data_IF_402167377928
#
_entry.id   IF_402167377928
#
_cell.length_a   1.000
_cell.length_b   1.000
_cell.length_c   1.000
_cell.angle_alpha   90.00
_cell.angle_beta   90.00
_cell.angle_gamma   90.00
#
_symmetry.space_group_name_H-M   'P 1'
#
loop_
_entity.id
_entity.type
_entity.pdbx_description
1 polymer ?
#
# COMPACT_ATOMS: atom_id res chain seq x y z
N UNK A 1 -10.07 15.01 20.51
CA UNK A 1 -10.59 13.82 20.14
C UNK A 1 -9.42 12.90 19.77
N UNK A 2 -8.82 11.81 19.81
CA UNK A 2 -7.78 11.81 19.13
C UNK A 2 -7.99 10.78 17.69
N UNK A 3 -7.19 11.40 16.86
CA UNK A 3 -7.66 10.59 15.12
C UNK A 3 -5.52 10.13 14.69
N UNK A 4 -5.85 8.52 13.59
CA UNK A 4 -4.79 8.41 13.35
C UNK A 4 -4.58 8.43 11.66
N UNK A 5 -3.39 8.50 11.30
CA UNK A 5 -3.28 8.48 10.34
C UNK A 5 -2.16 8.13 9.59
N UNK A 6 -1.58 7.59 8.58
CA UNK A 6 -1.02 6.18 8.26
C UNK A 6 -0.77 6.43 6.58
N UNK A 7 0.75 6.13 5.93
CA UNK A 7 0.54 6.22 4.84
C UNK A 7 1.47 4.89 4.10
N UNK A 8 0.94 4.33 3.34
CA UNK A 8 1.85 3.07 2.56
C UNK A 8 2.35 3.35 1.54
N UNK A 9 3.82 4.10 1.00
CA UNK A 9 4.24 4.35 0.43
C UNK A 9 4.51 3.02 -0.64
N UNK A 10 4.14 2.87 -2.12
CA UNK A 10 4.33 1.88 -3.11
C UNK A 10 5.92 2.65 -3.74
N UNK A 11 6.73 1.08 -4.09
CA UNK A 11 7.78 1.75 -4.42
C UNK A 11 8.06 1.64 -6.05
N UNK A 12 7.21 1.46 -6.88
CA UNK A 12 7.05 1.75 -8.10
C UNK A 12 7.79 3.59 -8.54
N UNK A 13 8.15 3.36 -9.53
CA UNK A 13 9.06 4.58 -9.77
C UNK A 13 9.75 5.33 -8.65
N UNK A 14 10.05 5.15 -7.52
CA UNK A 14 10.67 5.79 -6.79
C UNK A 14 12.10 5.69 -6.31
N UNK A 15 12.78 6.30 -6.64
CA UNK A 15 14.53 6.75 -6.95
C UNK A 15 14.66 7.14 -5.63
N UNK A 16 15.93 7.31 -5.25
CA UNK A 16 16.29 8.03 -3.69
C UNK A 16 16.77 9.21 -4.34
N UNK A 17 16.32 9.98 -5.46
CA UNK A 17 16.65 11.64 -6.09
C UNK A 17 15.43 11.97 -5.53
N UNK A 18 14.06 11.28 -5.76
CA UNK A 18 12.64 11.68 -5.89
C UNK A 18 11.96 11.97 -4.53
N UNK A 19 12.40 10.46 -3.73
CA UNK A 19 11.63 10.17 -2.56
C UNK A 19 12.34 10.95 -1.35
N UNK A 20 13.70 11.04 -1.42
CA UNK A 20 14.67 11.88 -0.34
C UNK A 20 13.87 12.82 0.20
N UNK A 21 13.71 13.75 -0.62
CA UNK A 21 12.86 15.20 0.02
C UNK A 21 11.62 14.59 0.38
N UNK A 22 10.74 13.91 0.25
CA UNK A 22 9.52 13.52 0.65
C UNK A 22 9.50 13.08 2.22
N UNK A 23 10.98 12.08 2.24
CA UNK A 23 10.97 11.33 3.34
C UNK A 23 11.38 12.67 4.73
N UNK A 24 12.24 13.18 3.86
CA UNK A 24 12.58 14.59 4.91
C UNK A 24 11.93 15.03 5.49
N UNK A 25 10.41 15.86 4.37
CA UNK A 25 9.77 16.60 4.70
C UNK A 25 8.92 15.97 6.06
N UNK A 26 8.80 14.49 5.18
CA UNK A 26 7.54 14.07 6.09
C UNK A 26 8.25 13.47 7.96
N UNK A 27 9.32 13.31 7.85
CA UNK A 27 10.20 13.56 9.28
C UNK A 27 10.30 14.96 10.06
N UNK A 28 10.57 15.81 9.34
CA UNK A 28 10.37 17.09 9.79
C UNK A 28 8.56 17.38 10.41
N UNK A 29 8.60 16.86 9.38
CA UNK A 29 6.69 16.93 9.91
C UNK A 29 6.53 16.10 11.60
N UNK A 30 7.18 15.19 11.87
CA UNK A 30 6.63 14.30 12.95
C UNK A 30 5.77 13.10 11.93
N UNK A 31 5.50 12.90 11.07
CA UNK A 31 4.95 12.03 9.98
C UNK A 31 5.88 10.47 9.98
N UNK A 32 5.67 9.36 10.65
CA UNK A 32 6.29 8.03 10.47
C UNK A 32 5.22 7.54 9.48
N UNK A 33 6.08 6.73 8.45
CA UNK A 33 4.85 6.09 7.56
C UNK A 33 5.59 4.65 7.08
N UNK A 34 4.82 3.81 6.38
CA UNK A 34 5.33 2.57 6.01
C UNK A 34 5.92 2.65 4.55
N UNK A 35 7.29 2.58 4.34
CA UNK A 35 7.51 2.30 2.79
C UNK A 35 7.68 1.06 2.49
N UNK A 36 7.49 0.60 1.14
CA UNK A 36 7.56 -0.39 0.71
C UNK A 36 8.99 -0.88 -0.62
N UNK A 37 9.79 -1.60 -0.47
CA UNK A 37 10.56 -1.77 -0.89
C UNK A 37 10.86 -3.05 -2.18
N UNK A 38 11.72 -2.74 -2.86
CA UNK A 38 12.20 -3.92 -3.78
C UNK A 38 13.89 -4.33 -3.67
N UNK A 39 14.05 -5.78 -3.25
CA UNK A 39 15.05 -6.14 -3.13
C UNK A 39 16.18 -6.37 -3.95
N UNK A 40 15.46 -6.83 -5.54
CA UNK A 40 16.10 -6.72 -6.65
C UNK A 40 15.83 -5.45 -7.56
N UNK A 41 16.08 -5.75 -9.12
CA UNK A 41 16.20 -4.57 -9.63
C UNK A 41 14.65 -5.06 -10.64
N UNK A 42 14.05 -4.34 -11.04
CA UNK A 42 12.45 -4.35 -12.00
C UNK A 42 13.22 -4.98 -13.26
N UNK A 43 12.52 -6.19 -13.57
CA UNK A 43 12.92 -7.40 -14.72
C UNK A 43 11.67 -7.14 -15.94
N UNK A 44 10.99 -5.94 -15.58
CA UNK A 44 9.49 -5.69 -16.24
C UNK A 44 9.84 -3.98 -17.11
N UNK A 45 9.29 -4.30 -18.64
CA UNK A 45 9.30 -2.91 -18.88
C UNK A 45 8.37 -1.82 -18.54
N UNK A 46 7.51 -1.83 -18.05
CA UNK A 46 5.87 -1.14 -17.29
C UNK A 46 6.95 -0.65 -16.37
N UNK A 47 7.66 -1.13 -14.98
CA UNK A 47 8.10 -0.24 -13.93
C UNK A 47 9.74 -0.43 -13.57
N UNK A 48 9.75 0.89 -12.58
CA UNK A 48 10.76 1.50 -12.42
C UNK A 48 11.19 1.95 -11.06
N UNK A 49 12.25 2.16 -10.55
CA UNK A 49 12.44 2.40 -8.78
C UNK A 49 13.84 1.71 -8.82
N UNK A 50 14.53 2.08 -7.64
CA UNK A 50 15.44 1.64 -6.92
C UNK A 50 15.02 0.70 -6.08
N UNK A 51 16.26 -0.10 -6.11
CA UNK A 51 16.46 -1.76 -5.40
C UNK A 51 17.13 -1.56 -3.76
N UNK A 52 17.17 -2.68 -2.94
CA UNK A 52 18.30 -2.69 -2.33
C UNK A 52 19.76 -3.29 -3.07
N UNK A 53 19.89 -3.47 -4.37
CA UNK A 53 21.26 -3.84 -4.94
C UNK A 53 21.68 -2.40 -5.03
N UNK A 54 21.34 -1.03 -4.90
CA UNK A 54 22.14 -0.04 -5.01
C UNK A 54 22.73 0.52 -3.71
N UNK A 55 23.79 0.74 -3.78
CA UNK A 55 24.56 0.53 -1.78
C UNK A 55 23.80 1.80 -1.37
N UNK A 56 23.85 2.97 -2.25
CA UNK A 56 23.23 4.30 -1.51
C UNK A 56 21.63 4.42 -1.27
N UNK A 57 20.95 3.47 -1.66
CA UNK A 57 19.86 3.40 -1.18
C UNK A 57 19.60 2.15 -0.41
N UNK A 58 20.35 1.47 -0.01
CA UNK A 58 20.41 0.68 1.18
C UNK A 58 20.84 1.52 2.14
N UNK A 59 21.69 2.78 1.98
CA UNK A 59 21.82 3.22 3.71
C UNK A 59 21.07 4.08 3.43
N UNK A 60 20.16 4.95 2.60
CA UNK A 60 19.15 5.88 2.59
C UNK A 60 17.68 4.78 3.52
N UNK A 61 17.83 3.83 3.13
CA UNK A 61 16.71 2.89 3.89
C UNK A 61 16.39 2.35 5.57
N UNK A 62 18.31 2.31 5.52
CA UNK A 62 18.56 2.09 6.68
C UNK A 62 18.14 3.31 7.72
N UNK A 63 18.36 4.30 7.33
CA UNK A 63 18.63 5.51 8.01
C UNK A 63 16.98 6.17 8.02
N UNK A 64 16.02 5.77 7.43
CA UNK A 64 14.36 5.57 7.47
C UNK A 64 13.86 4.68 8.12
N UNK A 65 14.46 3.54 9.03
CA UNK A 65 13.94 2.79 9.76
C UNK A 65 14.95 3.16 11.08
N UNK A 66 16.48 3.54 11.24
CA UNK A 66 16.55 3.98 12.26
C UNK A 66 15.25 5.71 13.12
N UNK A 67 15.09 5.63 11.65
CA UNK A 67 14.08 7.20 11.90
C UNK A 67 12.63 6.72 12.60
N UNK A 68 12.61 5.14 12.13
CA UNK A 68 11.51 4.97 12.74
C UNK A 68 10.05 4.69 11.84
N UNK A 69 10.54 5.01 10.57
CA UNK A 69 9.88 4.52 9.62
C UNK A 69 9.56 3.03 9.27
N UNK A 70 9.02 2.42 9.20
CA UNK A 70 8.36 0.57 8.67
C UNK A 70 9.16 0.34 7.47
N UNK A 71 9.95 -0.75 7.14
CA UNK A 71 10.06 -0.97 5.60
C UNK A 71 9.28 -2.31 5.70
N UNK A 72 8.69 -2.22 4.19
CA UNK A 72 7.86 -3.48 3.72
C UNK A 72 8.55 -4.17 2.29
N UNK A 73 7.40 -5.34 2.42
CA UNK A 73 7.70 -5.77 1.01
C UNK A 73 7.09 -5.73 0.04
N UNK A 74 6.98 -5.02 -1.27
CA UNK A 74 6.37 -4.85 -2.46
C UNK A 74 6.99 -6.16 -3.76
N UNK A 75 6.80 -7.23 -3.05
CA UNK A 75 7.34 -8.71 -3.84
C UNK A 75 9.08 -8.24 -3.46
N UNK A 76 9.97 -9.22 -4.19
CA UNK A 76 11.51 -8.92 -3.78
C UNK A 76 11.80 -7.62 -4.99
N UNK A 77 10.52 -7.84 -5.86
CA UNK A 77 11.14 -6.84 -7.16
C UNK A 77 9.74 -6.98 -7.96
N UNK A 78 10.02 -5.98 -9.15
CA UNK A 78 9.16 -5.90 -10.51
C UNK A 78 9.11 -7.17 -11.48
N UNK A 79 8.52 -8.00 -11.92
CA UNK A 79 8.42 -9.05 -12.78
C UNK A 79 8.42 -10.35 -12.15
N UNK A 80 8.74 -11.39 -13.21
CA UNK A 80 8.80 -13.00 -12.51
C UNK A 80 9.85 -13.06 -12.12
N UNK A 81 9.47 -13.77 -10.72
CA UNK A 81 10.84 -14.75 -9.81
C UNK A 81 10.60 -15.71 -9.13
N UNK A 82 11.39 -16.68 -9.15
CA UNK A 82 11.22 -18.04 -8.75
C UNK A 82 10.97 -18.37 -7.59
N UNK A 83 10.81 -19.20 -6.99
CA UNK A 83 10.20 -19.74 -5.28
C UNK A 83 11.60 -19.33 -4.72
N UNK A 84 13.30 -19.99 -5.42
CA UNK A 84 14.47 -19.48 -4.93
C UNK A 84 15.12 -18.68 -4.35
N UNK A 85 14.50 -17.44 -6.04
CA UNK A 85 14.92 -15.93 -5.68
C UNK A 85 13.83 -15.36 -5.12
N UNK A 86 13.26 -15.95 -4.44
CA UNK A 86 11.78 -14.89 -3.31
C UNK A 86 12.51 -15.43 -1.98
N UNK A 87 13.22 -16.72 -1.56
CA UNK A 87 13.60 -16.89 -0.68
C UNK A 87 15.06 -16.38 -0.35
N UNK A 88 15.59 -16.48 -1.60
CA UNK A 88 17.15 -15.61 -1.85
C UNK A 88 16.98 -14.15 -0.99
N UNK A 89 15.76 -13.09 -1.90
CA UNK A 89 15.57 -12.15 -1.83
C UNK A 89 15.16 -11.66 -0.50
N UNK A 90 14.27 -12.63 0.26
CA UNK A 90 14.20 -12.56 1.78
C UNK A 90 15.20 -12.32 2.77
N UNK A 91 16.33 -13.34 2.71
CA UNK A 91 17.33 -13.53 3.15
C UNK A 91 18.30 -12.46 3.07
N UNK A 92 18.66 -11.96 1.78
CA UNK A 92 18.99 -10.48 1.15
C UNK A 92 18.38 -9.52 2.05
N UNK A 93 17.22 -9.61 2.38
CA UNK A 93 16.56 -8.58 2.91
C UNK A 93 16.70 -8.57 3.89
N UNK A 94 16.95 -9.09 4.73
CA UNK A 94 17.00 -9.51 6.65
C UNK A 94 18.74 -8.99 6.71
N UNK A 95 19.77 -9.63 5.27
CA UNK A 95 21.03 -9.44 5.82
C UNK A 95 21.36 -7.73 5.78
N UNK A 96 21.04 -7.11 4.55
CA UNK A 96 20.77 -6.07 4.68
C UNK A 96 19.86 -4.86 5.39
N UNK A 97 19.62 -5.25 6.13
CA UNK A 97 17.85 -4.93 6.80
C UNK A 97 18.09 -4.85 8.45
N UNK A 98 18.51 -6.16 8.72
CA UNK A 98 18.44 -6.99 9.82
C UNK A 98 17.38 -7.09 10.69
N UNK A 99 16.36 -7.50 9.60
CA UNK A 99 15.06 -7.93 10.52
C UNK A 99 14.51 -8.25 9.11
N UNK A 100 13.25 -8.96 8.96
CA UNK A 100 12.35 -9.73 8.38
C UNK A 100 10.83 -8.68 7.54
N UNK A 101 10.71 -8.70 6.93
CA UNK A 101 8.96 -7.63 6.64
C UNK A 101 7.57 -7.80 7.23
N UNK A 102 7.17 -7.32 8.07
CA UNK A 102 5.91 -7.56 8.62
C UNK A 102 4.73 -7.35 7.52
N UNK A 103 4.83 -6.39 6.72
CA UNK A 103 3.99 -6.21 5.63
C UNK A 103 4.36 -6.59 3.81
N UNK A 104 3.36 -7.20 3.55
CA UNK A 104 3.80 -7.77 2.16
C UNK A 104 2.28 -6.66 1.11
N UNK A 105 2.93 -6.10 0.39
CA UNK A 105 1.75 -6.04 -0.99
C UNK A 105 1.91 -6.37 -2.20
N UNK A 106 1.39 -7.12 -2.76
CA UNK A 106 1.60 -7.39 -4.02
C UNK A 106 1.91 -6.53 -5.11
N UNK A 107 2.89 -6.82 -6.24
CA UNK A 107 3.04 -6.18 -7.23
C UNK A 107 1.85 -6.00 -8.15
N UNK A 108 1.65 -5.60 -9.12
CA UNK A 108 0.24 -5.69 -10.08
C UNK A 108 0.28 -6.78 -10.55
N UNK A 109 1.54 -7.11 -11.37
CA UNK A 109 1.87 -8.28 -12.48
C UNK A 109 2.98 -9.14 -12.17
N UNK A 110 3.08 -9.30 -10.93
CA UNK A 110 3.94 -10.38 -10.45
C UNK A 110 3.15 -11.81 -10.33
N UNK A 111 3.63 -12.70 -11.19
CA UNK A 111 3.25 -14.18 -10.83
C UNK A 111 3.29 -14.60 -9.42
N UNK A 112 4.31 -14.56 -8.54
CA UNK A 112 4.74 -14.37 -7.13
C UNK A 112 3.47 -14.02 -6.74
N UNK A 113 2.58 -12.81 -6.78
CA UNK A 113 2.22 -12.72 -6.22
C UNK A 113 0.65 -13.30 -5.44
N UNK A 114 0.71 -13.43 -4.17
CA UNK A 114 -0.46 -14.21 -2.88
C UNK A 114 -1.65 -13.70 -3.38
N UNK A 115 -2.72 -14.78 -3.92
CA UNK A 115 -4.11 -14.08 -4.15
C UNK A 115 -3.71 -13.03 -5.09
N UNK A 116 -3.44 -13.06 -6.54
CA UNK A 116 -2.99 -11.45 -6.95
C UNK A 116 -4.19 -11.62 -8.22
N UNK A 117 -4.49 -10.96 -8.64
CA UNK A 117 -5.64 -10.54 -9.39
C UNK A 117 -6.57 -10.76 -9.01
N UNK A 118 -7.18 -11.02 -9.64
CA UNK A 118 -9.27 -11.71 -9.83
C UNK A 118 -9.06 -12.64 -8.62
N UNK A 119 -7.94 -13.02 -8.21
CA UNK A 119 -8.00 -14.51 -6.97
C UNK A 119 -8.37 -13.22 -6.07
N UNK A 120 -8.05 -12.40 -5.42
CA UNK A 120 -8.33 -11.47 -4.60
C UNK A 120 -9.73 -10.94 -4.36
N UNK A 121 -10.91 -11.23 -5.75
CA UNK A 121 -12.17 -10.75 -5.66
C UNK A 121 -12.83 -12.36 -5.32
N UNK A 122 -14.30 -12.22 -4.60
CA UNK A 122 -15.19 -13.40 -5.00
C UNK A 122 -15.84 -12.87 -5.77
N UNK A 123 -16.73 -14.21 -6.52
CA UNK A 123 -17.66 -13.73 -7.22
C UNK A 123 -19.10 -13.29 -6.64
N UNK A 124 -19.55 -12.05 -7.79
CA UNK A 124 -19.17 -11.92 -9.26
C UNK A 124 -18.12 -10.86 -9.34
N UNK A 125 -17.25 -10.18 -8.80
CA UNK A 125 -16.51 -9.31 -8.67
C UNK A 125 -15.38 -10.02 -9.51
N UNK A 126 -14.94 -11.13 -9.20
CA UNK A 126 -13.86 -11.83 -9.90
C UNK A 126 -13.99 -11.99 -11.13
N UNK A 127 -15.24 -12.17 -12.17
CA UNK A 127 -15.20 -12.35 -13.44
C UNK A 127 -15.83 -10.65 -14.04
N UNK A 128 -16.17 -9.31 -13.15
CA UNK A 128 -16.26 -8.27 -13.50
C UNK A 128 -14.95 -7.85 -13.67
N UNK A 129 -13.81 -7.79 -12.83
CA UNK A 129 -12.17 -7.46 -12.75
C UNK A 129 -11.79 -8.50 -14.13
N UNK A 130 -12.17 -9.67 -13.98
CA UNK A 130 -11.06 -10.43 -15.27
C UNK A 130 -11.69 -9.86 -16.84
N UNK A 131 -12.99 -9.28 -16.69
CA UNK A 131 -13.28 -8.48 -18.05
C UNK A 131 -12.74 -7.30 -18.14
N UNK A 132 -12.39 -6.52 -17.23
CA UNK A 132 -12.21 -5.23 -17.58
C UNK A 132 -10.47 -5.31 -17.52
N UNK A 133 -10.03 -6.32 -16.98
CA UNK A 133 -8.62 -6.43 -17.02
C UNK A 133 -8.10 -7.84 -17.18
N UNK A 134 -8.33 -8.44 -18.35
CA UNK A 134 -7.65 -9.64 -18.74
C UNK A 134 -6.24 -9.79 -19.05
N UNK A 135 -5.54 -8.97 -18.66
CA UNK A 135 -3.89 -8.73 -18.02
C UNK A 135 -4.02 -9.65 -16.91
N UNK A 136 -4.81 -9.39 -15.96
CA UNK A 136 -4.92 -10.13 -14.21
C UNK A 136 -5.66 -11.45 -14.47
N UNK A 137 -5.58 -12.47 -15.53
CA UNK A 137 -6.24 -13.37 -15.56
C UNK A 137 -5.24 -14.52 -15.81
N UNK A 138 -4.88 -15.56 -14.62
CA UNK A 138 -4.42 -16.70 -15.20
C UNK A 138 -3.19 -16.64 -14.59
N UNK A 139 -2.55 -15.37 -14.22
CA UNK A 139 -1.31 -14.93 -14.46
C UNK A 139 -0.54 -15.59 -12.53
N UNK A 140 -1.17 -14.98 -12.05
CA UNK A 140 -0.48 -15.20 -10.23
C UNK A 140 -0.94 -16.17 -10.01
N UNK A 141 0.44 -16.96 -9.24
CA UNK A 141 0.78 -18.06 -9.09
C UNK A 141 1.68 -18.26 -7.46
N UNK A 142 1.59 -17.37 -6.81
CA UNK A 142 2.28 -17.54 -5.55
C UNK A 142 1.87 -18.43 -4.51
N UNK A 143 0.52 -18.74 -4.76
CA UNK A 143 -0.22 -19.07 -3.79
C UNK A 143 -0.42 -20.76 -4.40
N UNK A 144 0.24 -20.96 -5.30
CA UNK A 144 -0.25 -21.97 -6.21
C UNK A 144 1.00 -23.30 -5.71
N UNK A 145 0.84 -24.65 -5.00
CA UNK A 145 1.58 -25.07 -4.49
C UNK A 145 1.93 -26.05 -6.28
N UNK A 146 2.78 -26.19 -6.06
CA UNK A 146 4.14 -26.89 -7.36
C UNK A 146 3.90 -26.07 -8.36
N UNK A 147 3.96 -24.49 -8.51
CA UNK A 147 4.11 -23.47 -9.72
C UNK A 147 5.81 -23.49 -8.74
N UNK A 148 6.41 -22.75 -9.87
CA UNK A 148 7.77 -22.66 -9.55
C UNK A 148 7.67 -20.84 -9.16
N UNK A 149 6.95 -20.11 -8.76
CA UNK A 149 6.10 -19.24 -8.12
C UNK A 149 5.90 -19.26 -6.78
N UNK A 150 5.40 -20.34 -6.28
CA UNK A 150 5.42 -20.92 -5.36
C UNK A 150 6.38 -20.17 -4.26
N UNK A 151 5.19 -19.07 -2.97
CA UNK A 151 5.93 -18.84 -1.81
C UNK A 151 4.82 -19.04 -0.59
N UNK A 152 3.87 -19.12 -0.97
CA UNK A 152 2.50 -19.14 0.31
C UNK A 152 2.53 -19.98 1.36
N UNK A 153 3.81 -20.46 1.70
CA UNK A 153 3.70 -20.95 2.92
C UNK A 153 4.98 -20.65 3.37
N UNK A 154 6.02 -19.82 3.10
CA UNK A 154 6.44 -18.70 3.38
C UNK A 154 6.04 -17.48 3.70
N UNK A 155 5.25 -16.70 2.68
CA UNK A 155 4.22 -15.84 3.19
C UNK A 155 3.64 -16.10 4.68
N UNK A 156 3.16 -17.52 4.89
CA UNK A 156 1.89 -17.63 5.60
C UNK A 156 2.81 -17.49 7.06
N UNK A 157 4.46 -17.65 6.66
CA UNK A 157 4.97 -17.98 8.33
C UNK A 157 5.72 -16.26 8.47
N UNK A 158 6.12 -15.59 7.71
CA UNK A 158 6.84 -14.28 7.52
C UNK A 158 5.36 -13.24 7.81
N UNK A 159 4.79 -13.23 7.06
CA UNK A 159 3.70 -12.05 6.64
C UNK A 159 3.10 -12.22 7.60
N UNK A 160 2.84 -11.09 8.27
CA UNK A 160 1.85 -10.66 9.30
C UNK A 160 0.55 -9.95 8.56
N UNK A 161 0.80 -8.79 7.71
CA UNK A 161 -0.55 -7.82 6.93
C UNK A 161 -0.25 -7.78 5.68
N UNK A 162 -1.37 -7.98 4.93
CA UNK A 162 -1.49 -7.92 3.39
C UNK A 162 -2.36 -6.23 3.32
N UNK A 163 -2.27 -5.74 2.42
CA UNK A 163 -2.92 -4.96 1.66
C UNK A 163 -4.15 -5.60 0.73
N UNK A 164 -5.06 -4.95 0.88
CA UNK A 164 -6.73 -5.91 0.35
C UNK A 164 -7.27 -4.51 -0.42
N UNK A 165 -8.41 -4.23 -0.05
CA UNK A 165 -9.27 -3.11 -1.03
C UNK A 165 -8.86 -1.27 -0.58
N UNK A 166 -9.24 -0.75 -1.26
CA UNK A 166 -8.91 0.69 -1.84
C UNK A 166 -10.33 1.71 -1.55
N UNK A 167 -10.22 2.34 -0.72
CA UNK A 167 -11.72 3.57 -1.07
C UNK A 167 -11.29 5.00 -0.76
N UNK A 168 -12.52 5.25 -1.61
CA UNK A 168 -12.08 6.75 -1.98
C UNK A 168 -12.22 8.05 -0.72
N UNK A 169 -12.48 7.02 0.87
CA UNK A 169 -12.85 7.98 1.91
C UNK A 169 -11.21 8.10 2.67
N UNK A 170 -10.78 9.19 3.09
CA UNK A 170 -10.12 9.40 4.07
C UNK A 170 -9.77 8.47 5.21
N UNK A 171 -11.34 8.38 5.53
CA UNK A 171 -11.36 7.51 7.08
C UNK A 171 -11.78 6.78 6.84
N UNK A 172 -10.58 5.62 6.34
CA UNK A 172 -10.55 3.92 6.29
C UNK A 172 -11.51 3.74 7.02
N UNK A 173 -11.44 3.67 8.18
CA UNK A 173 -12.24 2.47 8.91
C UNK A 173 -13.40 3.31 9.13
N UNK A 174 -14.09 4.29 8.56
CA UNK A 174 -15.68 4.45 8.53
C UNK A 174 -16.22 3.71 7.55
N UNK A 175 -15.16 3.05 6.65
CA UNK A 175 -15.52 2.34 5.55
C UNK A 175 -15.35 0.87 5.55
N UNK A 176 -14.25 0.07 6.09
CA UNK A 176 -13.71 -0.91 7.41
C UNK A 176 -13.26 -0.98 8.47
N UNK A 177 -14.35 -0.89 9.21
CA UNK A 177 -14.27 -0.94 10.71
C UNK A 177 -13.36 -2.53 11.24
N UNK A 178 -13.23 -3.56 10.76
CA UNK A 178 -12.85 -4.57 10.65
C UNK A 178 -11.66 -4.66 10.62
N UNK A 179 -11.16 -3.98 9.29
CA UNK A 179 -9.05 -3.85 9.30
C UNK A 179 -8.67 -3.47 10.45
N UNK A 180 -7.24 -4.84 10.88
CA UNK A 180 -7.12 -5.84 9.98
C UNK A 180 -7.88 -6.83 10.42
N UNK A 181 -8.33 -7.39 9.49
CA UNK A 181 -9.16 -8.30 9.59
C UNK A 181 -8.66 -10.18 8.54
N UNK A 182 -9.14 -10.87 8.93
CA UNK A 182 -8.80 -12.55 8.51
C UNK A 182 -10.34 -12.94 7.39
N UNK A 183 -9.49 -12.97 6.23
CA UNK A 183 -10.36 -13.97 5.04
C UNK A 183 -10.26 -15.06 4.98
N UNK A 184 -11.58 -15.81 5.57
CA UNK A 184 -11.31 -17.35 5.09
C UNK A 184 -10.68 -17.87 4.10
N UNK A 185 -11.39 -17.14 3.07
CA UNK A 185 -11.19 -17.81 1.53
C UNK A 185 -8.96 -18.13 1.07
N UNK A 186 -8.75 -17.01 1.68
CA UNK A 186 -7.24 -16.78 1.41
C UNK A 186 -6.45 -16.97 2.78
N UNK A 187 -7.00 -18.08 3.60
CA UNK A 187 -6.37 -17.78 5.13
C UNK A 187 -5.14 -18.71 4.83
N UNK A 188 -5.47 -19.52 3.49
CA UNK A 188 -4.18 -21.27 3.76
C UNK A 188 -2.95 -20.05 3.60
N UNK A 189 -2.58 -19.16 2.69
CA UNK A 189 -1.27 -18.84 2.79
C UNK A 189 -1.32 -17.15 3.18
N UNK A 190 -2.48 -16.11 3.54
CA UNK A 190 -1.90 -15.21 4.08
C UNK A 190 -2.54 -15.07 5.48
N UNK A 191 -2.37 -14.20 6.02
CA UNK A 191 -2.75 -13.93 8.06
C UNK A 191 -3.65 -13.08 7.55
N UNK A 192 -3.43 -11.71 7.98
CA UNK A 192 -4.12 -10.84 8.48
C UNK A 192 -4.43 -9.55 6.93
N UNK A 193 -5.36 -9.09 6.80
CA UNK A 193 -5.68 -8.62 5.53
C UNK A 193 -6.25 -7.04 6.26
N UNK A 194 -5.34 -5.56 5.60
CA UNK A 194 -6.07 -4.88 5.95
C UNK A 194 -6.62 -3.53 4.65
N UNK A 195 -7.38 -2.68 4.75
CA UNK A 195 -8.09 -1.88 4.35
C UNK A 195 -7.17 -0.64 4.09
N UNK A 196 -7.07 0.41 2.47
CA UNK A 196 -6.47 1.47 2.71
C UNK A 196 -7.39 2.82 1.84
N UNK A 197 -7.23 3.98 2.02
CA UNK A 197 -7.53 4.81 1.18
C UNK A 197 -6.74 5.18 -0.33
N UNK A 198 -7.98 5.07 -1.61
CA UNK A 198 -6.69 5.16 -2.71
C UNK A 198 -6.64 6.40 -2.92
N UNK A 199 -4.82 6.46 -3.53
CA UNK A 199 -4.50 7.41 -3.49
C UNK A 199 -3.40 7.52 -4.77
N UNK A 200 -3.10 6.70 -5.63
CA UNK A 200 -2.04 6.74 -6.76
C UNK A 200 -1.33 7.34 -7.07
N UNK A 201 -1.45 8.78 -6.96
CA UNK A 201 -1.12 10.24 -7.14
C UNK A 201 -1.46 11.45 -6.97
N UNK A 202 -0.43 11.78 -6.83
CA UNK A 202 -0.43 13.15 -6.42
C UNK A 202 -2.03 13.96 -6.27
N UNK A 203 -2.51 13.78 -7.50
CA UNK A 203 -3.96 14.76 -7.82
C UNK A 203 -4.99 14.03 -6.59
N UNK A 204 -5.01 12.89 -6.46
CA UNK A 204 -6.06 12.01 -6.27
C UNK A 204 -5.44 11.91 -4.85
N UNK A 205 -4.09 12.36 -4.36
CA UNK A 205 -3.50 12.48 -2.80
C UNK A 205 -4.20 13.85 -1.96
N UNK A 206 -3.98 14.81 -2.97
CA UNK A 206 -4.23 16.34 -2.86
C UNK A 206 -6.73 16.53 -2.57
N UNK A 207 -6.33 15.42 -3.50
CA UNK A 207 -8.23 15.47 -3.18
C UNK A 207 -8.36 14.86 -2.00
N UNK A 208 -7.85 13.86 -1.51
CA UNK A 208 -8.30 13.04 -0.60
C UNK A 208 -8.04 13.34 0.85
N UNK A 209 -6.90 14.18 1.30
CA UNK A 209 -6.49 14.87 2.54
C UNK A 209 -6.51 16.46 2.18
N UNK A 210 -7.66 16.63 1.28
CA UNK A 210 -8.26 18.01 1.35
C UNK A 210 -8.34 18.34 2.75
N UNK A 211 -8.74 19.56 2.94
CA UNK A 211 -9.24 20.16 4.24
C UNK A 211 -9.98 19.97 4.66
N UNK A 212 -11.61 19.48 4.20
CA UNK A 212 -12.91 19.31 4.70
C UNK A 212 -12.80 17.97 4.93
N UNK A 213 -11.91 16.74 4.37
CA UNK A 213 -11.64 15.13 4.69
C UNK A 213 -10.98 15.46 5.70
N UNK A 214 -9.92 16.09 5.83
CA UNK A 214 -9.15 16.00 7.15
C UNK A 214 -9.82 16.53 8.06
N UNK A 215 -10.77 17.74 8.53
CA UNK A 215 -11.85 18.52 9.13
C UNK A 215 -12.36 16.80 9.42
N UNK A 216 -13.14 16.46 8.62
CA UNK A 216 -14.15 15.15 8.89
C UNK A 216 -13.56 14.28 9.98
N UNK A 217 -12.07 14.26 9.16
CA UNK A 217 -10.86 12.71 10.09
C UNK A 217 -11.31 13.47 11.26
N UNK A 218 -10.49 14.53 11.49
CA UNK A 218 -10.80 14.86 13.45
C UNK A 218 -12.13 14.73 13.50
N UNK A 219 -13.13 15.79 13.51
CA UNK A 219 -14.00 15.48 14.46
C UNK A 219 -14.86 14.20 14.30
N UNK A 220 -14.59 12.88 13.56
CA UNK A 220 -14.48 11.96 13.74
C UNK A 220 -13.72 10.75 14.60
N UNK A 221 -12.82 11.86 15.47
CA UNK A 221 -11.43 10.96 16.18
C UNK A 221 -11.07 9.44 14.79
N UNK A 222 -10.89 9.83 13.54
CA UNK A 222 -11.33 8.64 12.30
C UNK A 222 -9.83 8.04 12.19
N UNK A 223 -9.40 7.12 11.49
CA UNK A 223 -8.42 6.49 11.35
C UNK A 223 -7.92 6.25 9.88
N UNK A 224 -6.74 7.05 9.37
CA UNK A 224 -6.87 6.79 8.19
C UNK A 224 -5.33 5.90 7.27
N UNK A 225 -5.37 5.06 7.02
CA UNK A 225 -4.36 4.54 5.96
C UNK A 225 -4.23 4.42 4.49
N UNK A 226 -3.52 5.58 4.07
CA UNK A 226 -3.64 6.00 2.44
C UNK A 226 -2.67 5.44 1.96
N UNK A 227 -3.03 4.90 0.78
CA UNK A 227 -2.04 4.24 -0.16
C UNK A 227 -1.97 4.74 -1.25
N UNK A 228 -0.57 5.56 -1.37
CA UNK A 228 0.24 5.98 -2.32
C UNK A 228 1.74 5.83 -3.18
N UNK A 229 1.84 6.16 -4.12
CA UNK A 229 3.24 6.12 -4.83
C UNK A 229 4.03 7.24 -4.83
N UNK A 230 4.86 7.60 -3.88
CA UNK A 230 5.76 9.57 -3.45
C UNK A 230 6.58 9.09 -4.53
N UNK A 231 6.93 8.32 -5.55
CA UNK A 231 7.89 8.72 -6.82
C UNK A 231 7.29 9.69 -7.58
N UNK A 232 5.66 10.23 -7.70
CA UNK A 232 5.34 11.37 -8.17
C UNK A 232 5.09 12.34 -7.33
N UNK A 233 5.80 12.65 -5.97
CA UNK A 233 5.29 13.62 -5.50
C UNK A 233 6.69 14.77 -5.30
N UNK A 234 8.08 14.96 -5.83
CA UNK A 234 8.62 15.50 -6.06
C UNK A 234 9.51 15.44 -7.45
N UNK A 235 9.43 17.00 -8.15
CA UNK A 235 9.40 17.07 -9.65
C UNK A 235 10.33 18.35 -9.50
N UNK A 236 11.59 18.62 -10.56
CA UNK A 236 12.17 19.80 -11.22
C UNK A 236 12.70 20.49 -10.01
N UNK A 237 12.97 19.79 -8.83
CA UNK A 237 13.49 20.12 -7.44
C UNK A 237 12.87 20.71 -6.43
N UNK A 238 11.61 20.59 -6.66
CA UNK A 238 10.61 21.29 -5.85
C UNK A 238 9.38 19.70 -5.27
N UNK A 239 8.94 20.42 -4.33
CA UNK A 239 8.04 18.96 -3.66
C UNK A 239 6.72 19.21 -4.25
N UNK A 240 5.71 18.35 -4.20
CA UNK A 240 4.30 18.91 -5.07
C UNK A 240 3.81 19.92 -3.74
N UNK A 241 3.41 21.19 -4.24
CA UNK A 241 2.76 22.31 -3.71
C UNK A 241 1.38 21.88 -2.64
N UNK A 242 0.82 21.08 -3.60
CA UNK A 242 -0.81 20.52 -2.76
C UNK A 242 -0.51 19.30 -1.70
N UNK A 243 0.57 18.57 -1.86
CA UNK A 243 1.21 17.66 -0.49
C UNK A 243 1.21 18.60 0.25
N UNK A 244 2.10 19.08 0.33
CA UNK A 244 3.15 19.94 1.64
C UNK A 244 1.48 20.88 1.93
N UNK A 245 0.97 21.29 1.57
CA UNK A 245 -0.25 21.98 2.18
C UNK A 245 -1.89 21.15 2.62
N UNK A 246 -1.71 19.70 2.23
CA UNK A 246 -2.08 18.57 2.58
C UNK A 246 -1.45 18.22 3.90
N UNK A 247 -0.32 18.16 4.21
CA UNK A 247 0.45 17.65 5.25
C UNK A 247 0.38 18.58 6.25
N UNK A 248 0.81 19.76 5.95
CA UNK A 248 1.06 21.12 7.12
C UNK A 248 -0.67 21.54 7.73
N UNK A 249 -1.36 21.47 6.57
CA UNK A 249 -2.69 21.32 7.73
C UNK A 249 -3.20 20.22 8.21
N UNK A 250 -2.76 18.97 8.05
CA UNK A 250 -3.13 17.74 8.52
C UNK A 250 -2.32 17.61 9.72
N UNK A 251 -0.59 18.34 10.25
CA UNK A 251 0.01 18.48 10.99
C UNK A 251 -0.58 19.11 12.28
N UNK A 252 -0.88 20.64 11.89
CA UNK A 252 -1.50 21.36 12.22
C UNK A 252 -2.19 21.30 12.93
N UNK A 253 -3.55 20.04 12.69
CA UNK A 253 -4.63 19.43 13.72
C UNK A 253 -4.26 18.73 15.00
N UNK A 254 -5.02 19.16 15.91
CA UNK A 254 -4.75 18.94 17.82
C UNK A 254 -5.29 17.24 17.93
N UNK A 255 -4.46 16.32 18.35
CA UNK A 255 -5.02 15.07 19.08
C UNK A 255 -4.01 14.30 17.61
N UNK A 256 -3.62 14.38 16.48
CA UNK A 256 -3.03 13.41 15.58
C UNK A 256 -2.24 12.21 16.09
N UNK A 257 -2.10 11.31 15.45
CA UNK A 257 -0.41 10.72 16.23
C UNK A 257 -0.69 9.77 14.40
N UNK A 258 0.34 10.16 14.05
CA UNK A 258 1.08 9.40 13.03
C UNK A 258 2.08 8.81 13.53
N UNK A 259 2.08 7.41 12.66
CA UNK A 259 2.64 5.62 12.88
C UNK A 259 2.68 5.04 11.74
N UNK A 260 3.33 3.74 11.45
CA UNK A 260 3.31 3.49 10.62
C UNK A 260 3.01 2.37 10.81
N UNK A 261 2.28 1.71 9.51
CA UNK A 261 0.95 0.24 9.27
C UNK A 261 1.05 -0.27 10.07
N UNK A 262 2.03 -1.26 10.31
CA UNK A 262 1.81 -2.30 11.24
C UNK A 262 1.53 -1.96 12.99
N UNK A 263 2.02 -0.93 12.89
CA UNK A 263 1.94 -0.76 14.64
C UNK A 263 0.90 -0.29 14.73
N UNK A 264 0.17 0.75 14.09
CA UNK A 264 -1.66 1.12 13.89
C UNK A 264 -2.33 -0.17 13.34
N UNK A 265 -1.97 -1.39 13.04
CA UNK A 265 -2.77 -2.54 13.03
C UNK A 265 -2.86 -3.14 14.29
N UNK A 266 -0.90 -2.96 14.79
CA UNK A 266 -0.96 -4.10 16.08
C UNK A 266 -1.90 -2.89 17.45
N UNK A 267 -1.54 -2.07 17.17
CA UNK A 267 -2.52 -1.09 17.94
C UNK A 267 -4.02 -1.24 17.94
N UNK A 268 -4.86 -1.38 16.69
CA UNK A 268 -6.41 -1.97 17.12
C UNK A 268 -6.59 -3.22 17.17
N UNK A 269 -6.03 -4.38 16.86
CA UNK A 269 -5.51 -5.47 17.45
C UNK A 269 -5.62 -5.48 18.85
N UNK A 270 -4.89 -4.90 19.58
CA UNK A 270 -4.81 -4.86 21.04
C UNK A 270 -6.09 -4.13 21.79
N UNK A 271 -6.50 -2.92 21.12
CA UNK A 271 -7.84 -2.33 21.68
C UNK A 271 -9.16 -3.16 21.62
N UNK A 272 -9.15 -3.93 20.57
CA UNK A 272 -10.23 -5.08 20.43
C UNK A 272 -10.05 -6.25 21.42
N UNK A 273 -8.68 -6.37 21.76
CA UNK A 273 -8.40 -7.84 22.73
C UNK A 273 -8.93 -7.04 24.31
N UNK A 274 -8.45 -6.00 24.89
CA UNK A 274 -8.82 -5.08 25.99
C UNK A 274 -10.33 -5.08 25.90
N UNK A 275 -10.82 -4.91 25.30
CA UNK A 275 -12.50 -5.06 24.79
C UNK A 275 -13.09 -6.22 25.11
N UNK A 276 -12.54 -7.28 25.14
CA UNK A 276 -12.91 -8.90 25.02
C UNK A 276 -13.43 -9.37 23.76
N UNK A 277 -12.81 -8.60 22.94
CA UNK A 277 -13.18 -8.77 21.12
C UNK A 277 -11.89 -9.20 20.56
N UNK A 278 -12.03 -10.58 19.57
CA UNK A 278 -11.56 -11.01 18.42
C UNK A 278 -10.51 -9.69 18.29
N UNK A 279 -9.12 -9.71 17.91
CA UNK A 279 -8.46 -9.09 17.65
C UNK A 279 -8.35 -8.78 16.26
N UNK A 280 -8.44 -9.89 15.30
CA UNK A 280 -8.53 -9.96 13.88
C UNK A 280 -9.64 -11.20 13.47
N UNK A 281 -11.28 -9.65 13.30
CA UNK A 281 -12.29 -10.54 13.33
C UNK A 281 -12.40 -11.28 11.74
N UNK A 282 -12.95 -12.18 11.96
CA UNK A 282 -13.41 -12.89 10.29
C UNK A 282 -14.44 -12.12 9.74
N UNK A 283 -14.32 -11.95 8.60
CA UNK A 283 -14.87 -11.23 7.71
C UNK A 283 -15.79 -12.28 7.21
N UNK A 284 -17.54 -11.68 6.90
CA UNK A 284 -18.46 -12.88 6.40
C UNK A 284 -18.33 -12.69 4.71
N UNK A 285 -18.95 -13.33 4.13
CA UNK A 285 -19.24 -13.15 2.95
C UNK A 285 -20.05 -11.94 1.89
N UNK A 286 -20.39 -11.56 3.02
CA UNK A 286 -21.44 -10.06 2.64
C UNK A 286 -20.70 -9.34 2.88
N UNK A 287 -19.95 -8.79 3.89
CA UNK A 287 -18.86 -8.08 4.09
C UNK A 287 -17.92 -7.88 3.00
N UNK A 288 -16.99 -9.15 2.46
CA UNK A 288 -16.33 -9.21 1.84
C UNK A 288 -16.69 -8.14 0.23
N UNK A 289 -18.60 -8.94 -0.12
CA UNK A 289 -19.28 -8.14 -0.91
C UNK A 289 -19.26 -6.57 -0.94
N UNK A 290 -19.35 -6.13 0.38
CA UNK A 290 -19.34 -4.59 0.27
C UNK A 290 -18.47 -4.20 0.17
N UNK A 291 -17.35 -4.87 0.63
CA UNK A 291 -15.89 -4.08 0.31
C UNK A 291 -15.36 -4.46 -1.34
N UNK A 292 -15.49 -5.16 -1.72
CA UNK A 292 -15.47 -5.46 -3.03
C UNK A 292 -16.08 -4.58 -4.15
N UNK A 293 -17.28 -4.01 -3.92
CA UNK A 293 -18.38 -3.14 -4.18
C UNK A 293 -17.80 -1.89 -4.47
N UNK A 294 -17.48 -1.42 -2.83
CA UNK A 294 -17.14 -0.24 -2.92
C UNK A 294 -15.51 -0.04 -3.36
N UNK A 295 -14.79 -0.89 -4.13
CA UNK A 295 -13.42 -0.63 -4.08
C UNK A 295 -13.51 -0.67 -6.03
N UNK A 296 -14.55 -1.16 -6.73
CA UNK A 296 -14.54 -0.72 -7.81
C UNK A 296 -15.38 0.62 -7.89
N UNK A 297 -16.41 0.44 -7.46
CA UNK A 297 -16.69 1.89 -7.21
C UNK A 297 -16.02 2.87 -7.09
N UNK A 298 -15.07 2.95 -6.19
CA UNK A 298 -14.07 3.76 -6.06
C UNK A 298 -13.26 3.98 -7.59
N UNK A 299 -12.72 2.88 -8.40
CA UNK A 299 -12.31 2.65 -9.52
C UNK A 299 -13.33 3.85 -10.83
N UNK A 300 -14.22 3.59 -10.54
CA UNK A 300 -15.13 3.77 -11.66
C UNK A 300 -15.25 5.39 -11.47
N UNK A 301 -15.26 5.96 -9.81
CA UNK A 301 -15.34 7.40 -9.73
C UNK A 301 -13.83 7.87 -10.34
N UNK A 302 -13.14 7.75 -10.14
CA UNK A 302 -11.85 8.41 -10.45
C UNK A 302 -11.48 8.36 -11.79
N UNK A 303 -11.68 7.40 -12.87
CA UNK A 303 -11.76 7.14 -13.95
C UNK A 303 -12.77 7.70 -14.81
N UNK A 304 -13.80 8.25 -14.40
CA UNK A 304 -14.46 8.40 -15.13
C UNK A 304 -15.74 9.60 -14.53
N UNK A 305 -15.45 10.21 -13.37
CA UNK A 305 -16.47 11.26 -12.81
C UNK A 305 -15.18 12.40 -12.85
N UNK A 306 -13.87 12.02 -11.77
CA UNK A 306 -13.24 12.52 -11.19
C UNK A 306 -11.85 12.34 -11.66
N UNK A 307 -11.78 12.73 -12.97
CA UNK A 307 -10.52 12.35 -13.74
C UNK A 307 -9.16 12.68 -13.54
N UNK A 308 -8.85 11.78 -12.21
CA UNK A 308 -7.06 12.66 -11.54
C UNK A 308 -6.65 10.87 -11.20
N UNK A 309 -7.08 10.06 -11.59
CA UNK A 309 -6.43 8.64 -11.44
C UNK A 309 -5.62 8.71 -12.31
N UNK A 310 -4.16 7.57 -12.58
CA UNK A 310 -3.42 7.54 -13.15
C UNK A 310 -3.78 6.77 -14.84
N UNK A 311 -4.89 5.49 -14.87
CA UNK A 311 -5.39 5.31 -15.52
C UNK A 311 -6.13 6.46 -16.37
N UNK A 312 -6.55 7.53 -15.95
CA UNK A 312 -7.03 8.08 -17.38
C UNK A 312 -5.83 9.02 -18.16
N UNK A 313 -4.55 8.48 -17.46
CA UNK A 313 -3.05 9.16 -18.28
C UNK A 313 -2.21 7.95 -18.94
N UNK A 314 -2.57 6.96 -18.99
CA UNK A 314 -2.35 5.96 -19.60
C UNK A 314 -2.45 5.89 -21.09
N UNK A 315 -3.10 6.73 -21.58
CA UNK A 315 -3.36 7.00 -23.12
C UNK A 315 -3.08 8.47 -23.25
N UNK A 316 -2.51 9.35 -22.50
CA UNK A 316 -1.37 10.01 -22.57
C UNK A 316 -0.47 10.78 -22.28
N UNK A 317 0.37 11.10 -22.93
CA UNK A 317 2.39 11.31 -22.83
C UNK A 317 2.51 11.18 -21.79
N UNK A 318 3.89 10.46 -21.03
CA UNK A 318 4.71 10.66 -19.85
C UNK A 318 4.60 12.39 -19.78
N UNK A 319 4.86 13.12 -20.92
CA UNK A 319 4.77 14.66 -21.07
C UNK A 319 3.80 15.08 -20.56
N UNK A 320 2.75 14.59 -20.31
CA UNK A 320 1.32 15.19 -19.17
C UNK A 320 1.59 15.34 -17.93
N UNK A 321 2.75 14.67 -17.64
CA UNK A 321 2.82 15.25 -16.02
C UNK A 321 3.57 16.39 -16.20
N UNK A 322 3.76 16.65 -17.38
CA UNK A 322 5.02 17.72 -17.97
C UNK A 322 4.49 19.34 -18.18
N UNK A 323 2.61 19.02 -17.86
CA UNK A 323 2.52 20.83 -18.53
C UNK A 323 2.90 21.78 -17.09
N UNK A 324 3.08 22.90 -17.91
CA UNK A 324 4.15 23.75 -17.07
C UNK A 324 3.13 24.79 -15.75
#
# INVERSE_FOLDING_TARGET
MSFYFSIVDDTDDATLENIKPVYDFLYEKGILITKTIWVYPPRDKPSSGDCLQRPEYVEFIKDLHHKGFEIALHNVGSGDYTREEILEGLEEFKDKLGFYPKIHINHSYNKDSIYGGTKRFNWPFNKIVNAMYPQYAGEFQGEIEGSAYFWGDVHKKMITYNRNHEFRNLNTLAVDPKTPYFDPKRSRFSNYWFSSSFAPNQLVFNHLVSRKNVDKLVSQGGTAIVFTHFGYFYKDGELDQGFVEAIDYLTNQKDGNYMPVSQLLDLRAEERRLKGKAPYPTISWFYKFRLELLHLLTRVYYRKFNKIDDYAFKDLDKDMFVEK
#
